data_IF_633791145770
#
_entry.id   IF_633791145770
#
_cell.length_a   1.000
_cell.length_b   1.000
_cell.length_c   1.000
_cell.angle_alpha   90.00
_cell.angle_beta   90.00
_cell.angle_gamma   90.00
#
_symmetry.space_group_name_H-M   'P 1'
#
loop_
_entity.id
_entity.type
_entity.pdbx_description
1 polymer ?
#
# COMPACT_ATOMS: atom_id res chain seq x y z
N UNK A 1 57.90 40.64 29.73
CA UNK A 1 58.86 40.06 31.12
C UNK A 1 57.70 40.12 32.90
N UNK A 2 58.25 39.41 33.80
CA UNK A 2 56.77 39.77 34.74
C UNK A 2 58.36 40.93 35.37
N UNK A 3 57.84 40.82 36.51
CA UNK A 3 57.53 39.95 37.69
C UNK A 3 56.14 40.26 38.63
N UNK A 4 56.13 39.02 39.48
CA UNK A 4 54.89 39.26 40.93
C UNK A 4 55.73 40.45 42.26
N UNK A 5 54.90 40.37 43.31
CA UNK A 5 55.08 39.92 43.98
C UNK A 5 53.83 39.82 45.31
N UNK A 6 53.48 39.10 46.20
CA UNK A 6 52.81 39.05 46.93
C UNK A 6 53.71 39.52 48.70
N UNK A 7 53.58 39.95 49.81
CA UNK A 7 52.01 38.84 50.57
C UNK A 7 51.28 39.22 51.31
N UNK A 8 50.35 39.12 52.41
CA UNK A 8 50.82 38.35 53.71
C UNK A 8 50.00 37.10 53.91
N UNK A 9 49.33 36.45 55.18
CA UNK A 9 49.51 36.75 56.48
C UNK A 9 48.98 37.29 56.80
N UNK A 10 48.31 37.17 58.19
CA UNK A 10 47.63 36.10 59.28
C UNK A 10 46.64 35.83 59.64
N UNK A 11 46.09 34.53 60.91
CA UNK A 11 46.96 32.98 61.59
C UNK A 11 46.25 32.38 62.32
N UNK A 12 45.67 31.70 62.54
CA UNK A 12 45.51 30.48 63.63
C UNK A 12 44.16 30.69 63.67
N UNK A 13 43.31 29.60 64.06
CA UNK A 13 43.41 27.91 64.40
C UNK A 13 42.21 27.23 64.98
N UNK A 14 42.07 26.01 65.27
CA UNK A 14 42.72 24.94 65.68
C UNK A 14 42.20 23.67 65.34
N UNK A 15 42.72 22.42 66.04
CA UNK A 15 42.63 21.41 65.83
C UNK A 15 41.20 20.88 66.08
N UNK A 16 40.82 19.42 65.99
CA UNK A 16 41.39 17.71 65.84
C UNK A 16 40.81 17.03 64.90
N UNK A 17 41.00 16.09 64.94
CA UNK A 17 40.76 14.45 64.84
C UNK A 17 39.16 14.56 64.76
N UNK A 18 38.65 13.78 63.63
CA UNK A 18 37.67 12.32 63.51
C UNK A 18 37.78 11.86 61.72
N UNK A 19 37.73 10.48 61.74
CA UNK A 19 37.90 10.01 60.58
C UNK A 19 36.54 9.18 60.59
N UNK A 20 35.83 8.85 59.74
CA UNK A 20 34.76 8.06 59.74
C UNK A 20 34.28 8.07 58.21
N UNK A 21 34.86 6.26 57.55
CA UNK A 21 34.27 6.27 56.12
C UNK A 21 33.19 6.36 55.73
N UNK A 22 31.99 7.30 55.09
CA UNK A 22 31.02 7.45 55.07
C UNK A 22 30.59 6.85 53.72
N UNK A 23 30.00 5.65 53.16
CA UNK A 23 29.83 5.32 51.93
C UNK A 23 29.22 6.29 50.76
N UNK A 24 29.52 6.03 49.57
CA UNK A 24 28.56 6.92 48.76
C UNK A 24 27.30 6.50 48.94
N UNK A 25 26.47 7.47 48.64
CA UNK A 25 24.76 7.53 48.13
C UNK A 25 25.06 8.88 47.49
N UNK A 26 25.33 8.83 46.21
CA UNK A 26 25.05 10.03 45.57
C UNK A 26 23.29 9.65 44.94
N UNK A 27 22.50 10.12 45.79
CA UNK A 27 21.18 9.88 45.27
C UNK A 27 20.90 11.02 43.95
N UNK A 28 21.73 10.12 42.45
CA UNK A 28 20.90 10.38 41.63
C UNK A 28 19.16 10.07 41.54
N UNK A 29 18.95 10.78 41.55
CA UNK A 29 17.34 10.43 41.28
C UNK A 29 17.39 9.83 39.42
N UNK A 30 17.62 9.09 39.02
CA UNK A 30 17.93 8.61 37.78
C UNK A 30 16.32 8.41 37.64
N UNK A 31 15.27 9.22 36.78
CA UNK A 31 13.95 8.35 36.03
C UNK A 31 14.39 7.52 35.52
N UNK A 32 13.80 5.71 36.42
CA UNK A 32 14.00 5.03 35.18
C UNK A 32 12.58 5.11 34.78
N UNK A 33 12.80 5.52 33.77
CA UNK A 33 12.03 5.07 32.57
C UNK A 33 11.89 3.46 32.66
N UNK A 34 10.61 3.09 32.44
CA UNK A 34 11.01 1.58 32.51
C UNK A 34 10.94 1.23 30.82
N UNK A 35 11.93 0.52 30.34
CA UNK A 35 12.14 0.19 29.05
C UNK A 35 10.93 -0.60 28.13
N UNK A 36 9.68 -0.46 28.89
CA UNK A 36 8.77 -0.64 28.31
C UNK A 36 8.24 0.32 28.53
N UNK A 37 7.92 1.67 28.23
CA UNK A 37 7.07 2.61 27.76
C UNK A 37 6.50 2.11 26.53
N UNK A 38 5.24 1.05 26.78
CA UNK A 38 4.58 0.75 25.78
C UNK A 38 3.77 2.14 25.39
N UNK A 39 4.20 3.34 24.27
CA UNK A 39 3.37 4.11 23.90
C UNK A 39 1.84 2.97 23.15
N UNK A 40 1.15 2.98 23.48
CA UNK A 40 -0.26 1.99 23.16
C UNK A 40 -1.52 2.95 22.51
N UNK A 41 -1.18 3.33 21.75
CA UNK A 41 -2.00 4.65 20.84
C UNK A 41 -2.75 3.09 20.72
N UNK A 42 -3.97 2.88 21.44
CA UNK A 42 -4.39 2.05 20.57
C UNK A 42 -5.32 2.07 18.98
N UNK A 43 -5.40 2.96 18.69
CA UNK A 43 -5.77 3.73 17.14
C UNK A 43 -4.30 3.30 16.33
N UNK A 44 -3.29 2.70 16.85
CA UNK A 44 -2.58 2.13 15.61
C UNK A 44 -2.49 0.66 14.90
N UNK A 45 -2.51 0.60 14.03
CA UNK A 45 -2.64 -0.26 13.22
C UNK A 45 -1.30 -1.44 13.52
N UNK A 46 -1.90 -2.49 14.22
CA UNK A 46 -0.59 -3.64 14.77
C UNK A 46 0.22 -4.36 13.63
N UNK A 47 -0.78 -4.40 12.81
CA UNK A 47 -0.76 -5.18 11.59
C UNK A 47 -0.85 -4.38 10.61
N UNK A 48 0.41 -4.50 9.41
CA UNK A 48 -0.01 -3.59 8.06
C UNK A 48 -0.63 -4.45 7.19
N UNK A 49 -1.58 -3.89 5.97
CA UNK A 49 -1.73 -4.30 4.84
C UNK A 49 -0.81 -4.75 4.00
N UNK A 50 -1.10 -5.90 3.42
CA UNK A 50 0.49 -6.52 2.19
C UNK A 50 -0.54 -7.17 1.20
N UNK A 51 0.39 -6.99 0.12
CA UNK A 51 -0.42 -7.72 -1.09
C UNK A 51 0.32 -9.43 -0.83
N UNK A 52 -0.35 -10.01 -0.97
CA UNK A 52 -0.11 -11.81 -0.90
C UNK A 52 0.13 -12.21 -1.56
N UNK A 53 1.46 -12.81 -2.23
CA UNK A 53 1.45 -13.26 -3.36
C UNK A 53 2.13 -15.09 -3.43
N UNK A 54 2.47 -15.65 -3.97
CA UNK A 54 2.34 -17.23 -3.97
C UNK A 54 3.75 -16.91 -4.28
N UNK A 55 4.84 -18.16 -3.92
CA UNK A 55 6.11 -18.08 -3.75
C UNK A 55 6.61 -19.28 -4.75
N UNK A 56 7.37 -19.14 -5.98
CA UNK A 56 8.30 -20.69 -6.30
C UNK A 56 8.83 -21.04 -5.79
N UNK A 57 8.39 -22.09 -4.82
CA UNK A 57 9.22 -23.06 -3.85
C UNK A 57 10.25 -24.09 -4.71
N UNK A 58 11.14 -24.32 -3.99
CA UNK A 58 12.45 -25.15 -4.68
C UNK A 58 11.89 -26.65 -4.34
N UNK A 59 11.88 -27.53 -4.99
CA UNK A 59 12.02 -29.07 -4.61
C UNK A 59 12.67 -29.51 -3.12
N UNK A 60 13.57 -28.66 -2.79
CA UNK A 60 14.10 -29.04 -1.24
C UNK A 60 13.12 -28.32 -0.28
N UNK A 61 12.97 -26.95 -0.03
CA UNK A 61 11.36 -26.41 0.22
C UNK A 61 10.20 -26.59 0.43
N UNK A 62 10.09 -27.42 -0.95
CA UNK A 62 8.39 -28.46 -1.09
C UNK A 62 8.82 -29.81 -0.27
N UNK A 63 10.00 -30.32 -0.37
CA UNK A 63 10.14 -31.23 0.64
C UNK A 63 10.46 -31.02 1.92
N UNK A 64 11.14 -29.94 2.58
CA UNK A 64 11.35 -29.86 3.82
C UNK A 64 9.61 -29.68 4.92
N UNK A 65 8.85 -28.38 4.11
CA UNK A 65 7.80 -28.22 5.11
C UNK A 65 6.65 -29.28 5.25
N UNK A 66 6.84 -30.16 4.30
CA UNK A 66 5.94 -31.80 4.21
C UNK A 66 6.69 -32.43 4.92
N UNK A 67 7.81 -32.88 5.41
CA UNK A 67 8.86 -33.30 6.68
C UNK A 67 8.14 -32.69 7.82
N UNK A 68 7.82 -31.84 7.77
CA UNK A 68 7.78 -31.19 9.14
C UNK A 68 5.85 -31.62 9.25
N UNK A 69 5.05 -30.98 7.98
CA UNK A 69 3.79 -31.12 8.07
C UNK A 69 3.73 -32.22 7.50
N UNK A 70 3.46 -33.42 7.60
CA UNK A 70 3.02 -35.02 6.79
C UNK A 70 2.01 -35.21 6.67
N UNK A 71 0.89 -34.58 7.18
CA UNK A 71 -0.41 -34.48 6.71
C UNK A 71 -0.73 -33.54 5.31
N UNK A 72 0.00 -32.78 4.63
CA UNK A 72 0.04 -31.77 3.87
C UNK A 72 0.46 -32.22 2.24
N UNK A 73 -0.45 -32.41 1.67
CA UNK A 73 0.09 -32.59 0.00
C UNK A 73 0.73 -31.55 -0.66
N UNK A 74 1.15 -31.08 -0.54
CA UNK A 74 1.47 -29.54 -1.01
C UNK A 74 1.80 -28.64 0.73
N UNK A 75 3.00 -28.14 0.20
CA UNK A 75 3.08 -26.62 1.28
C UNK A 75 2.03 -25.57 1.27
N UNK A 76 1.44 -25.48 2.28
CA UNK A 76 0.62 -24.11 1.79
C UNK A 76 0.90 -22.76 0.81
N UNK A 77 0.23 -22.46 -0.17
CA UNK A 77 0.69 -21.22 -0.92
C UNK A 77 -0.88 -20.04 -0.74
N UNK A 78 -0.64 -19.05 -0.65
CA UNK A 78 -1.96 -18.20 -1.04
C UNK A 78 -2.71 -18.24 -1.98
N UNK A 79 -3.51 -18.00 -2.39
CA UNK A 79 -4.30 -18.06 -3.86
C UNK A 79 -3.44 -17.15 -5.17
N UNK A 80 -3.50 -17.50 -6.37
CA UNK A 80 -3.88 -18.85 -6.69
C UNK A 80 -2.38 -19.81 -6.29
N UNK A 81 -2.57 -20.74 -5.50
CA UNK A 81 -1.54 -21.86 -5.39
C UNK A 81 -0.34 -22.04 -6.05
N UNK A 82 -0.57 -22.30 -6.83
CA UNK A 82 0.46 -22.04 -8.16
C UNK A 82 0.93 -20.82 -8.72
N UNK A 83 2.10 -20.88 -8.60
CA UNK A 83 3.06 -19.44 -8.96
C UNK A 83 2.79 -19.24 -10.48
N UNK A 84 3.18 -19.61 -10.85
CA UNK A 84 2.57 -19.51 -12.74
C UNK A 84 1.30 -19.54 -13.08
N UNK A 85 0.66 -18.91 -12.27
CA UNK A 85 -0.99 -18.68 -12.36
C UNK A 85 -1.45 -16.80 -12.29
N UNK A 86 -0.21 -16.35 -11.35
CA UNK A 86 0.38 -15.37 -10.96
C UNK A 86 0.39 -14.42 -12.45
N UNK A 87 -0.57 -13.28 -12.27
CA UNK A 87 0.12 -12.03 -13.04
C UNK A 87 1.42 -12.07 -13.07
N UNK A 88 2.39 -11.93 -14.02
CA UNK A 88 4.25 -11.33 -13.78
C UNK A 88 4.25 -9.84 -14.08
N UNK A 89 4.74 -9.34 -12.76
CA UNK A 89 4.89 -8.02 -12.65
C UNK A 89 5.57 -6.89 -13.63
N UNK A 90 6.28 -7.96 -14.55
CA UNK A 90 6.40 -7.50 -15.87
C UNK A 90 5.58 -8.40 -17.68
N UNK A 91 4.58 -7.88 -17.66
CA UNK A 91 3.99 -8.23 -19.07
C UNK A 91 4.90 -7.86 -20.18
N UNK A 92 5.61 -9.09 -20.54
CA UNK A 92 6.72 -9.18 -21.22
C UNK A 92 5.62 -9.76 -22.79
N UNK A 93 5.97 -8.63 -24.02
CA UNK A 93 5.21 -9.27 -24.98
C UNK A 93 5.75 -10.09 -25.62
N UNK A 94 7.20 -10.61 -25.49
CA UNK A 94 7.86 -11.50 -25.94
C UNK A 94 7.75 -13.23 -25.65
N UNK A 95 7.32 -12.82 -24.46
CA UNK A 95 6.94 -14.18 -23.20
C UNK A 95 5.40 -14.94 -23.46
N UNK A 96 5.47 -16.25 -23.31
CA UNK A 96 4.49 -16.84 -23.29
C UNK A 96 3.22 -16.76 -24.87
N UNK A 97 3.97 -17.17 -26.12
CA UNK A 97 3.84 -17.01 -27.22
C UNK A 97 2.79 -15.47 -28.04
N UNK A 98 3.14 -14.12 -26.71
CA UNK A 98 2.37 -13.43 -26.90
C UNK A 98 1.13 -12.70 -26.04
N UNK A 99 1.00 -14.12 -25.20
CA UNK A 99 -0.02 -13.63 -24.09
C UNK A 99 -0.16 -12.32 -23.28
N UNK A 100 1.04 -11.63 -23.53
CA UNK A 100 1.07 -10.11 -22.93
C UNK A 100 1.17 -8.96 -24.27
N UNK A 101 0.84 -9.36 -25.26
CA UNK A 101 1.14 -8.33 -26.58
C UNK A 101 -0.33 -7.55 -26.89
N UNK A 102 -0.21 -6.43 -25.78
CA UNK A 102 -1.27 -5.73 -25.66
C UNK A 102 -1.17 -4.34 -26.73
N UNK A 103 -2.91 -4.36 -26.97
CA UNK A 103 -3.13 -3.09 -28.34
C UNK A 103 -3.68 -2.19 -27.85
N UNK A 104 -3.16 -0.99 -29.00
CA UNK A 104 -3.77 0.29 -28.66
C UNK A 104 -4.95 0.24 -29.78
N UNK A 105 -5.95 0.11 -29.38
CA UNK A 105 -7.25 0.20 -30.02
C UNK A 105 -8.47 1.44 -30.72
N UNK A 106 -8.48 1.85 -31.93
CA UNK A 106 -9.43 3.04 -31.98
C UNK A 106 -10.59 2.95 -31.08
N UNK A 107 -11.21 4.03 -31.00
CA UNK A 107 -12.70 3.49 -30.07
C UNK A 107 -13.87 3.28 -30.91
N UNK A 108 -14.34 2.21 -30.00
CA UNK A 108 -15.67 1.46 -30.30
C UNK A 108 -14.76 -0.19 -30.35
N UNK A 109 -13.69 -0.14 -30.47
CA UNK A 109 -12.64 -1.53 -30.46
C UNK A 109 -11.86 -1.61 -29.15
N UNK A 110 -11.89 -2.90 -28.46
CA UNK A 110 -11.06 -3.69 -27.69
C UNK A 110 -9.96 -4.30 -27.84
N UNK A 111 -9.12 -4.16 -27.08
CA UNK A 111 -7.86 -5.53 -27.41
C UNK A 111 -8.34 -7.08 -26.80
N UNK A 112 -8.15 -7.59 -28.32
CA UNK A 112 -8.50 -9.31 -28.29
C UNK A 112 -7.63 -9.74 -27.10
N UNK A 113 -6.63 -9.36 -27.07
CA UNK A 113 -5.42 -9.95 -26.02
C UNK A 113 -5.96 -9.50 -24.47
N UNK A 114 -6.68 -8.42 -24.20
CA UNK A 114 -7.38 -7.97 -23.13
C UNK A 114 -7.18 -9.04 -22.04
N UNK A 115 -6.79 -9.20 -20.98
CA UNK A 115 -6.83 -10.25 -19.94
C UNK A 115 -8.17 -10.38 -19.16
N UNK A 116 -8.73 -11.62 -19.44
CA UNK A 116 -10.05 -11.92 -19.12
C UNK A 116 -10.05 -11.83 -17.86
N UNK A 117 -9.33 -12.61 -16.87
CA UNK A 117 -9.63 -12.24 -15.62
C UNK A 117 -8.18 -12.30 -15.06
N UNK A 118 -8.03 -11.61 -13.63
CA UNK A 118 -6.66 -11.68 -12.69
C UNK A 118 -7.16 -11.21 -11.38
N UNK A 119 -6.90 -11.96 -10.37
CA UNK A 119 -7.38 -11.62 -8.68
C UNK A 119 -5.83 -11.21 -7.90
N UNK A 120 -5.64 -10.04 -7.55
CA UNK A 120 -4.82 -9.55 -6.05
C UNK A 120 -5.46 -10.13 -4.95
N UNK A 121 -4.90 -10.94 -3.54
CA UNK A 121 -4.90 -10.80 -2.72
C UNK A 121 -4.22 -10.11 -1.53
N UNK A 122 -4.79 -9.24 -0.82
CA UNK A 122 -4.75 -8.63 0.22
C UNK A 122 -4.94 -9.14 1.46
N UNK A 123 -4.23 -9.01 2.98
CA UNK A 123 -3.88 -9.45 3.45
C UNK A 123 -3.55 -8.17 4.69
N UNK A 124 -5.31 -7.76 5.77
CA UNK A 124 -4.84 -6.74 6.89
C UNK A 124 -5.46 -8.07 7.61
N UNK A 125 -4.45 -7.75 8.81
CA UNK A 125 -4.69 -9.00 9.81
C UNK A 125 -5.29 -8.37 10.87
N UNK A 126 -5.89 -6.68 11.06
CA UNK A 126 -6.19 -6.04 12.47
C UNK A 126 -7.90 -6.53 12.70
N UNK A 127 -8.74 -5.93 13.44
CA UNK A 127 -9.69 -5.72 14.08
C UNK A 127 -9.81 -6.70 15.11
N UNK A 128 -9.88 -6.03 16.66
CA UNK A 128 -9.83 -7.29 17.22
C UNK A 128 -10.71 -8.49 18.24
N UNK A 129 -11.84 -8.70 16.69
CA UNK A 129 -12.87 -10.18 16.62
C UNK A 129 -12.75 -10.33 15.38
N UNK A 130 -13.91 -11.63 15.22
CA UNK A 130 -14.18 -11.92 14.02
C UNK A 130 -15.23 -11.02 13.36
N UNK A 131 -16.07 -10.09 13.96
CA UNK A 131 -16.96 -9.28 13.46
C UNK A 131 -16.08 -7.75 12.53
N UNK A 132 -15.24 -7.48 13.60
CA UNK A 132 -14.12 -6.12 13.51
C UNK A 132 -12.70 -6.59 12.47
N UNK A 133 -13.11 -5.44 11.23
CA UNK A 133 -12.56 -5.20 10.67
C UNK A 133 -12.56 -3.97 9.94
N UNK A 134 -10.90 -3.49 9.35
CA UNK A 134 -10.54 -2.10 8.87
C UNK A 134 -10.88 -1.68 7.69
N UNK A 135 -11.49 -0.89 7.06
CA UNK A 135 -12.05 -0.76 5.73
C UNK A 135 -10.66 -0.38 4.62
N UNK A 136 -10.43 -1.58 3.82
CA UNK A 136 -9.22 -1.98 2.99
C UNK A 136 -9.59 -1.00 1.58
N UNK A 137 -9.41 0.33 1.33
CA UNK A 137 -9.07 0.77 0.04
C UNK A 137 -7.54 0.75 -0.96
N UNK A 138 -8.48 1.10 -2.34
CA UNK A 138 -7.55 0.46 -3.56
C UNK A 138 -7.30 1.48 -4.37
N UNK A 139 -6.19 2.02 -5.26
CA UNK A 139 -6.11 2.62 -5.93
C UNK A 139 -5.55 2.19 -7.37
N UNK A 140 -5.73 2.80 -8.43
CA UNK A 140 -5.24 2.27 -9.23
C UNK A 140 -4.48 3.59 -10.25
N UNK A 141 -2.95 3.64 -9.80
CA UNK A 141 -2.34 4.69 -10.69
C UNK A 141 -1.42 4.24 -11.91
N UNK A 142 -1.74 5.00 -13.04
CA UNK A 142 -1.02 4.55 -14.53
C UNK A 142 0.52 5.77 -14.68
N UNK A 143 0.98 5.18 -14.80
CA UNK A 143 2.33 5.89 -15.18
C UNK A 143 2.61 6.93 -14.43
N UNK A 144 2.40 6.56 -13.19
CA UNK A 144 2.91 7.65 -11.76
C UNK A 144 4.41 7.39 -11.37
N UNK A 145 5.08 8.26 -11.49
CA UNK A 145 6.17 8.84 -10.85
C UNK A 145 6.53 9.60 -9.29
N UNK A 146 6.76 8.91 -8.49
CA UNK A 146 6.64 9.37 -7.43
C UNK A 146 7.45 10.65 -6.94
N UNK A 147 6.98 11.26 -6.38
CA UNK A 147 7.68 12.91 -6.17
C UNK A 147 8.20 13.61 -7.36
N UNK A 148 7.03 13.85 -8.33
CA UNK A 148 7.12 14.63 -9.55
C UNK A 148 5.65 14.62 -9.84
N UNK A 149 4.90 14.06 -9.33
CA UNK A 149 3.35 13.95 -9.99
C UNK A 149 2.58 14.04 -9.20
N UNK A 150 1.14 14.70 -9.45
CA UNK A 150 0.09 14.59 -7.82
C UNK A 150 -0.68 13.06 -8.46
N UNK A 151 -0.75 12.37 -7.34
CA UNK A 151 -1.27 10.97 -7.32
C UNK A 151 -2.27 10.73 -8.21
N UNK A 152 -3.50 11.60 -7.51
CA UNK A 152 -4.85 12.13 -8.12
C UNK A 152 -4.73 12.17 -9.97
N UNK A 153 -3.72 12.82 -10.48
CA UNK A 153 -3.51 12.97 -11.77
C UNK A 153 -3.26 11.34 -12.36
N UNK A 154 -2.68 10.44 -11.65
CA UNK A 154 -2.24 9.28 -12.46
C UNK A 154 -4.05 8.33 -11.99
N UNK A 155 -4.67 8.65 -11.66
CA UNK A 155 -5.93 7.50 -11.29
C UNK A 155 -6.54 7.24 -12.48
N UNK A 156 -6.65 5.60 -12.28
CA UNK A 156 -7.52 5.04 -13.88
C UNK A 156 -7.73 3.86 -13.85
N UNK A 157 -8.75 3.32 -14.25
CA UNK A 157 -9.47 1.81 -14.55
C UNK A 157 -10.21 2.02 -13.43
N UNK A 158 -11.16 3.49 -13.02
CA UNK A 158 -12.35 3.59 -11.79
C UNK A 158 -13.38 1.74 -12.19
N UNK A 159 -13.76 2.12 -13.38
CA UNK A 159 -14.73 1.39 -13.90
C UNK A 159 -14.80 -0.08 -13.36
N UNK A 160 -13.30 -0.81 -12.92
CA UNK A 160 -12.95 -1.76 -12.59
C UNK A 160 -12.63 -1.43 -10.91
N UNK A 161 -12.07 -0.65 -10.31
CA UNK A 161 -12.17 -0.39 -9.03
C UNK A 161 -12.15 0.86 -8.73
N UNK A 162 -13.05 1.42 -7.81
CA UNK A 162 -13.38 2.59 -7.39
C UNK A 162 -13.28 2.83 -6.26
N UNK A 163 -11.77 3.87 -6.08
CA UNK A 163 -10.96 4.09 -5.42
C UNK A 163 -11.97 4.99 -3.56
N UNK A 164 -13.31 5.41 -3.68
CA UNK A 164 -14.33 5.85 -2.78
C UNK A 164 -14.98 4.48 -1.91
N UNK A 165 -15.00 3.16 -2.60
CA UNK A 165 -15.66 2.17 -1.93
C UNK A 165 -14.67 1.05 -1.85
N UNK A 166 -14.72 0.89 -0.14
CA UNK A 166 -14.09 -0.15 0.63
C UNK A 166 -13.97 -1.39 -0.25
N UNK A 167 -13.14 -2.65 -0.35
CA UNK A 167 -13.30 -3.71 -0.44
C UNK A 167 -14.16 -4.38 0.47
N UNK A 168 -14.64 -5.49 -0.74
CA UNK A 168 -15.29 -6.64 0.01
C UNK A 168 -14.34 -7.00 1.14
N UNK A 169 -15.42 -7.22 2.35
CA UNK A 169 -14.80 -8.42 3.47
C UNK A 169 -14.30 -9.27 3.07
N UNK A 170 -13.15 -9.67 4.26
CA UNK A 170 -12.48 -10.97 3.95
C UNK A 170 -12.82 -12.37 3.49
N UNK A 171 -12.93 -12.95 2.68
CA UNK A 171 -13.02 -14.47 2.28
C UNK A 171 -13.46 -15.14 3.42
N UNK A 172 -14.53 -15.78 3.05
CA UNK A 172 -14.58 -16.55 4.35
C UNK A 172 -13.61 -18.15 4.75
N UNK A 173 -13.68 -18.88 5.38
CA UNK A 173 -12.95 -19.92 5.31
C UNK A 173 -13.14 -21.15 4.04
N UNK A 174 -14.21 -21.52 3.28
CA UNK A 174 -14.63 -21.75 2.46
C UNK A 174 -13.71 -21.85 1.34
N UNK A 175 -13.23 -20.60 0.65
CA UNK A 175 -13.17 -19.87 -0.31
C UNK A 175 -11.80 -20.30 -0.76
N UNK A 176 -10.80 -20.15 0.98
CA UNK A 176 -9.11 -19.71 0.64
C UNK A 176 -8.74 -20.87 0.43
N UNK A 177 -8.54 -22.04 0.76
CA UNK A 177 -8.43 -23.47 0.82
C UNK A 177 -6.66 -22.97 1.46
N UNK A 178 -6.36 -22.17 2.17
CA UNK A 178 -5.43 -21.46 2.75
C UNK A 178 -5.22 -21.37 4.27
N UNK A 179 -4.53 -22.32 4.66
CA UNK A 179 -3.89 -22.30 6.04
C UNK A 179 -2.57 -21.96 6.25
N UNK A 180 -1.64 -20.43 6.33
CA UNK A 180 -0.35 -20.73 7.01
C UNK A 180 -0.17 -21.32 7.94
N UNK A 181 0.71 -22.01 7.91
CA UNK A 181 0.82 -23.01 9.60
C UNK A 181 1.79 -21.83 10.28
N UNK A 182 1.45 -22.34 11.66
CA UNK A 182 1.29 -21.86 12.85
C UNK A 182 1.34 -20.27 12.69
N UNK A 183 0.28 -20.01 11.94
CA UNK A 183 -0.40 -18.05 11.70
C UNK A 183 -2.08 -18.14 11.95
N UNK A 184 -2.53 -16.99 12.75
CA UNK A 184 -3.84 -17.14 12.55
C UNK A 184 -4.19 -17.03 11.05
N UNK A 185 -5.55 -17.42 11.58
CA UNK A 185 -6.57 -17.31 10.05
C UNK A 185 -6.11 -16.31 9.39
N UNK A 186 -5.80 -16.21 7.98
CA UNK A 186 -5.53 -14.74 7.07
C UNK A 186 -7.14 -14.18 6.78
N UNK A 187 -7.18 -12.98 7.05
CA UNK A 187 -7.96 -12.13 7.17
C UNK A 187 -7.92 -11.91 5.39
N UNK A 188 -7.96 -12.37 4.42
CA UNK A 188 -7.48 -11.84 2.92
C UNK A 188 -8.68 -11.59 2.31
N UNK A 189 -8.86 -10.47 1.82
CA UNK A 189 -9.51 -9.92 0.57
C UNK A 189 -9.06 -9.97 -1.01
N UNK A 190 -10.16 -9.55 -1.62
CA UNK A 190 -9.72 -9.80 -3.25
C UNK A 190 -9.83 -8.36 -4.33
N UNK A 191 -9.09 -8.06 -5.12
CA UNK A 191 -9.60 -7.33 -6.02
C UNK A 191 -9.72 -8.29 -7.00
N UNK A 192 -10.79 -8.17 -7.98
CA UNK A 192 -11.33 -8.75 -8.82
C UNK A 192 -10.69 -7.90 -9.89
N UNK A 193 -10.00 -8.93 -11.05
CA UNK A 193 -9.21 -7.42 -12.42
C UNK A 193 -10.37 -8.20 -13.37
N UNK A 194 -11.17 -7.75 -14.11
CA UNK A 194 -11.93 -8.07 -15.33
C UNK A 194 -12.72 -9.54 -14.99
N UNK A 195 -13.49 -9.98 -15.89
CA UNK A 195 -14.16 -11.28 -15.86
C UNK A 195 -14.41 -11.98 -17.14
N UNK A 196 -14.83 -12.91 -17.14
CA UNK A 196 -15.06 -13.72 -18.11
C UNK A 196 -15.89 -13.14 -19.53
N UNK A 197 -16.83 -12.00 -19.04
CA UNK A 197 -17.45 -11.29 -20.10
C UNK A 197 -16.85 -10.03 -20.36
N UNK A 198 -15.94 -9.41 -19.14
CA UNK A 198 -15.31 -7.83 -19.42
C UNK A 198 -14.30 -8.27 -19.20
N UNK A 199 -13.15 -8.27 -19.96
CA UNK A 199 -11.83 -8.41 -20.16
C UNK A 199 -11.04 -7.14 -19.36
N UNK A 200 -10.04 -7.55 -18.60
CA UNK A 200 -9.43 -6.09 -17.76
C UNK A 200 -8.36 -5.43 -19.40
N UNK A 201 -9.27 -4.59 -19.86
CA UNK A 201 -7.94 -3.75 -21.27
C UNK A 201 -6.95 -2.68 -20.73
N UNK A 202 -5.98 -3.07 -20.41
CA UNK A 202 -4.54 -2.49 -20.32
C UNK A 202 -4.47 -1.40 -20.91
N UNK A 203 -4.29 -1.23 -22.62
CA UNK A 203 -4.48 -0.06 -23.49
C UNK A 203 -5.26 0.70 -23.48
N UNK A 204 -6.77 0.36 -23.80
CA UNK A 204 -7.78 1.23 -23.86
C UNK A 204 -9.39 1.43 -22.91
N UNK A 205 -8.76 1.04 -21.47
CA UNK A 205 -9.80 0.81 -20.83
C UNK A 205 -9.29 1.83 -19.28
N UNK A 206 -8.23 2.61 -19.52
CA UNK A 206 -8.05 3.57 -18.51
C UNK A 206 -8.49 4.16 -18.01
N UNK A 207 -10.03 4.43 -18.61
CA UNK A 207 -10.97 5.50 -18.08
C UNK A 207 -10.56 7.40 -18.84
N UNK A 208 -9.38 7.12 -19.07
CA UNK A 208 -8.93 8.22 -20.42
C UNK A 208 -9.00 8.38 -21.50
N UNK A 209 -9.33 7.31 -22.61
CA UNK A 209 -9.28 6.16 -23.44
C UNK A 209 -8.35 5.72 -23.57
N UNK A 210 -7.93 5.18 -25.21
CA UNK A 210 -6.69 4.63 -25.54
C UNK A 210 -5.34 5.29 -24.74
N UNK A 211 -4.09 4.57 -24.48
CA UNK A 211 -3.02 4.90 -24.21
C UNK A 211 -1.84 4.65 -25.59
N UNK A 212 -0.50 5.43 -24.85
CA UNK A 212 0.18 5.99 -26.02
C UNK A 212 0.78 4.14 -26.65
N UNK A 213 1.46 4.23 -28.03
CA UNK A 213 2.31 2.79 -28.12
C UNK A 213 3.70 3.06 -27.37
N UNK A 214 3.55 2.10 -26.07
CA UNK A 214 4.88 2.03 -25.33
C UNK A 214 5.08 1.23 -24.54
N UNK A 215 5.98 1.40 -23.39
CA UNK A 215 5.38 0.77 -22.14
C UNK A 215 4.85 1.65 -21.54
N UNK A 216 4.10 1.36 -20.16
CA UNK A 216 3.23 1.75 -19.42
C UNK A 216 3.99 1.25 -17.78
N UNK A 217 2.77 1.30 -16.56
CA UNK A 217 3.14 1.28 -15.50
C UNK A 217 2.08 1.63 -14.92
N UNK A 218 1.47 0.26 -14.59
CA UNK A 218 0.26 0.10 -12.79
C UNK A 218 0.50 -0.09 -11.83
N UNK A 219 0.60 0.83 -11.13
CA UNK A 219 0.85 0.82 -9.58
C UNK A 219 -0.72 0.79 -8.43
N UNK A 220 -0.35 -0.62 -7.96
CA UNK A 220 -1.87 -1.00 -7.42
C UNK A 220 -1.30 0.13 -5.91
N UNK A 221 -2.11 0.83 -5.65
CA UNK A 221 -2.09 0.93 -4.16
C UNK A 221 -2.96 0.91 -3.04
N UNK A 222 -2.80 -0.15 -1.94
CA UNK A 222 -3.90 -0.45 -0.60
C UNK A 222 -3.64 0.02 0.26
N UNK A 223 -4.62 0.52 1.35
CA UNK A 223 -4.44 0.65 2.34
C UNK A 223 -5.73 0.62 3.35
N UNK A 224 -5.53 0.56 4.79
CA UNK A 224 -6.76 0.44 5.76
C UNK A 224 -7.53 1.38 6.15
N UNK A 225 -7.31 2.98 5.65
CA UNK A 225 -7.69 4.26 5.74
C UNK A 225 -8.23 5.07 4.68
N UNK A 226 -9.20 5.75 4.66
CA UNK A 226 -9.87 6.61 3.90
C UNK A 226 -8.46 7.83 3.45
N UNK A 227 -8.33 7.55 2.43
CA UNK A 227 -7.34 8.23 1.23
C UNK A 227 -7.09 9.49 2.42
N UNK A 228 -5.94 10.33 2.59
CA UNK A 228 -5.16 11.39 2.69
C UNK A 228 -6.19 12.88 2.67
N UNK A 229 -6.77 13.33 3.77
CA UNK A 229 -7.48 14.95 3.16
C UNK A 229 -6.37 15.93 3.39
N UNK A 230 -6.59 16.80 2.87
CA UNK A 230 -5.13 18.08 2.98
C UNK A 230 -6.36 19.20 3.89
N UNK A 231 -6.26 18.74 5.33
CA UNK A 231 -6.83 19.81 6.31
C UNK A 231 -6.31 20.48 6.31
N UNK A 232 -5.76 21.79 5.50
CA UNK A 232 -5.49 23.08 5.04
C UNK A 232 -6.71 23.76 5.39
N UNK A 233 -7.61 24.44 7.01
CA UNK A 233 -8.22 25.62 6.37
C UNK A 233 -7.76 26.50 5.61
N UNK A 234 -8.34 26.92 4.99
CA UNK A 234 -8.44 28.29 3.85
C UNK A 234 -8.71 29.57 4.73
N UNK A 235 -7.20 29.98 5.61
CA UNK A 235 -7.20 30.99 6.30
C UNK A 235 -7.82 32.04 4.68
N UNK A 236 -8.80 32.54 5.06
CA UNK A 236 -9.28 33.76 4.35
C UNK A 236 -8.88 34.83 5.24
N UNK A 237 -7.80 35.42 5.26
CA UNK A 237 -7.42 36.46 5.67
C UNK A 237 -7.70 37.82 4.76
N UNK A 238 -9.59 37.78 4.67
CA UNK A 238 -10.18 39.40 4.98
C UNK A 238 -9.23 40.26 5.40
N UNK A 239 -8.44 40.88 5.51
CA UNK A 239 -8.17 42.32 5.83
C UNK A 239 -8.81 43.10 5.36
N UNK A 240 -10.37 43.38 5.53
CA UNK A 240 -11.60 43.72 5.41
C UNK A 240 -12.33 44.47 6.94
N UNK A 241 -12.11 45.50 7.17
CA UNK A 241 -12.86 46.11 8.50
C UNK A 241 -14.54 45.62 8.36
N UNK A 242 -14.95 45.25 8.25
CA UNK A 242 -16.36 44.91 7.93
C UNK A 242 -17.29 44.31 9.18
N UNK A 243 -17.71 46.26 9.61
CA UNK A 243 -17.98 45.57 11.32
C UNK A 243 -19.79 45.30 10.86
N UNK A 244 -20.01 43.62 11.40
CA UNK A 244 -21.57 43.98 11.25
C UNK A 244 -22.31 43.38 10.17
N UNK A 245 -21.97 42.09 9.45
CA UNK A 245 -23.14 41.10 9.17
C UNK A 245 -22.91 40.18 9.45
N UNK A 246 -24.07 39.33 9.96
CA UNK A 246 -23.82 38.28 10.40
C UNK A 246 -23.93 37.10 9.17
N UNK A 247 -22.35 36.60 9.11
CA UNK A 247 -21.85 35.69 8.17
C UNK A 247 -22.43 34.51 8.23
N UNK A 248 -23.10 33.52 7.42
CA UNK A 248 -23.96 32.59 7.74
C UNK A 248 -22.78 31.52 7.97
N UNK A 249 -22.59 30.76 9.30
CA UNK A 249 -21.60 29.37 9.21
C UNK A 249 -22.06 27.99 8.65
N UNK A 250 -21.70 27.86 7.10
CA UNK A 250 -21.48 26.83 6.23
C UNK A 250 -20.89 26.98 5.24
N UNK A 251 -20.52 25.81 5.26
CA UNK A 251 -19.22 25.92 4.21
C UNK A 251 -17.77 25.83 4.83
N UNK A 252 -17.65 25.35 5.84
CA UNK A 252 -16.20 24.88 5.79
C UNK A 252 -15.45 23.56 4.53
N UNK A 253 -15.04 24.21 3.31
CA UNK A 253 -14.43 23.13 2.30
C UNK A 253 -13.58 22.15 2.93
N UNK A 254 -14.82 20.97 3.04
CA UNK A 254 -13.73 19.66 2.99
C UNK A 254 -12.90 19.06 2.57
N UNK A 255 -10.87 19.72 2.97
CA UNK A 255 -10.00 19.70 2.41
C UNK A 255 -9.98 18.64 0.78
N UNK A 256 -9.83 18.62 -0.14
CA UNK A 256 -9.63 17.58 -1.58
C UNK A 256 -9.52 16.60 -0.76
N UNK A 257 -9.72 15.38 -1.08
CA UNK A 257 -9.13 13.82 -0.83
C UNK A 257 -8.23 13.76 -2.05
N UNK A 258 -6.91 12.92 -1.57
CA UNK A 258 -6.03 12.57 -2.40
C UNK A 258 -5.84 11.11 -2.51
N UNK A 259 -7.01 10.61 -3.66
CA UNK A 259 -7.03 9.42 -3.82
C UNK A 259 -5.62 8.94 -3.85
N UNK A 260 -4.75 7.63 -4.18
CA UNK A 260 -3.25 7.02 -4.02
C UNK A 260 -2.24 7.68 -3.22
N UNK A 261 -3.15 8.48 -2.03
CA UNK A 261 -2.31 9.00 -0.89
C UNK A 261 -2.78 8.33 0.26
N UNK A 262 -2.43 7.31 0.87
CA UNK A 262 -2.98 6.92 2.41
C UNK A 262 -2.72 7.87 3.33
N UNK A 263 -3.17 7.92 4.42
CA UNK A 263 -3.16 9.14 5.51
C UNK A 263 -2.16 8.28 6.61
N UNK A 264 -0.80 8.59 5.96
CA UNK A 264 0.27 7.94 7.14
C UNK A 264 0.32 9.19 8.54
N UNK A 265 -0.40 9.86 8.67
CA UNK A 265 -0.33 11.12 9.54
C UNK A 265 -1.63 10.66 10.43
N UNK A 266 -2.74 9.81 9.65
CA UNK A 266 -3.76 9.44 10.28
C UNK A 266 -3.88 7.75 11.08
N UNK A 267 -2.18 7.55 10.58
CA UNK A 267 -2.10 5.92 11.42
C UNK A 267 -2.42 4.74 10.09
N UNK A 268 -2.49 5.65 8.91
CA UNK A 268 -2.55 4.24 7.94
C UNK A 268 -1.68 3.34 7.46
N UNK A 269 -1.27 2.42 7.43
CA UNK A 269 -0.72 1.56 6.59
C UNK A 269 -1.05 1.18 5.47
N UNK A 270 -0.42 0.80 4.36
CA UNK A 270 -0.53 0.39 3.05
C UNK A 270 0.59 -0.41 2.33
N UNK A 271 0.14 -1.07 1.29
CA UNK A 271 1.35 -1.61 0.36
C UNK A 271 0.97 -1.22 -1.12
N UNK A 272 2.05 -1.84 -1.95
CA UNK A 272 1.95 -1.43 -3.35
C UNK A 272 2.68 -2.17 -4.37
N UNK A 273 1.84 -3.19 -5.07
CA UNK A 273 2.51 -3.53 -6.23
C UNK A 273 3.00 -2.37 -7.63
N UNK A 274 3.70 -2.82 -8.63
CA UNK A 274 3.36 -2.51 -9.83
C UNK A 274 3.89 -3.08 -10.85
N UNK A 275 3.05 -3.28 -11.60
CA UNK A 275 3.26 -3.96 -13.24
C UNK A 275 3.65 -2.81 -14.25
N UNK A 276 4.49 -3.43 -15.07
CA UNK A 276 4.70 -3.15 -16.34
C UNK A 276 4.30 -3.79 -17.38
N UNK A 277 3.78 -2.86 -18.45
CA UNK A 277 3.35 -3.67 -19.28
C UNK A 277 3.56 -2.71 -20.69
N UNK A 278 3.00 -3.51 -22.00
CA UNK A 278 3.54 -2.45 -23.81
C UNK A 278 2.18 -2.94 -24.11
N UNK A 279 1.63 -1.68 -24.80
CA UNK A 279 0.72 -0.90 -25.71
C UNK A 279 1.52 -1.27 -26.87
N UNK A 280 0.69 -1.90 -28.49
CA UNK A 280 1.49 -2.14 -29.45
C UNK A 280 0.40 -0.72 -30.58
N UNK A 281 0.96 -0.55 -31.12
CA UNK A 281 -0.21 0.23 -32.51
C UNK A 281 -0.10 -1.02 -33.11
N UNK A 282 -1.75 -1.80 -33.74
CA UNK A 282 -1.72 -2.66 -34.11
C UNK A 282 -1.32 -2.38 -35.45
N UNK A 283 -1.00 -1.23 -35.92
CA UNK A 283 -0.63 -0.54 -37.55
C UNK A 283 1.09 -1.27 -37.77
N UNK A 284 1.56 -1.38 -36.60
CA UNK A 284 2.78 -1.95 -36.91
C UNK A 284 2.95 -3.30 -37.62
N UNK A 285 4.44 -3.38 -38.58
CA UNK A 285 4.71 -4.55 -39.22
C UNK A 285 4.80 -6.05 -38.78
N UNK A 286 4.92 -5.87 -37.46
CA UNK A 286 4.97 -7.08 -36.41
C UNK A 286 4.26 -6.88 -35.45
N UNK A 287 3.67 -6.49 -35.27
CA UNK A 287 1.84 -6.54 -34.08
C UNK A 287 1.29 -7.92 -34.13
N UNK A 288 1.44 -8.39 -32.70
CA UNK A 288 0.62 -9.38 -33.02
C UNK A 288 -0.68 -9.81 -32.18
N UNK A 289 -0.65 -8.68 -31.24
CA UNK A 289 -2.12 -8.11 -30.60
C UNK A 289 -3.57 -7.76 -31.86
N UNK A 290 -3.72 -7.84 -31.23
CA UNK A 290 -5.47 -7.63 -32.43
C UNK A 290 -6.55 -6.64 -31.93
N UNK A 291 -7.41 -5.86 -32.47
CA UNK A 291 -8.44 -5.37 -32.06
C UNK A 291 -9.83 -5.76 -32.66
N UNK A 292 -10.80 -5.51 -31.83
CA UNK A 292 -12.04 -6.14 -31.86
C UNK A 292 -13.34 -5.41 -31.82
N UNK A 293 -14.06 -5.17 -32.23
CA UNK A 293 -15.27 -4.87 -32.32
C UNK A 293 -15.96 -4.58 -30.67
N UNK A 294 -16.52 -3.77 -30.27
CA UNK A 294 -16.73 -4.19 -28.84
C UNK A 294 -18.52 -4.59 -29.49
N UNK A 295 -19.09 -4.35 -30.98
CA UNK A 295 -20.27 -4.37 -30.57
C UNK A 295 -20.29 -5.96 -31.66
N UNK A 296 -19.28 -6.67 -31.51
CA UNK A 296 -19.27 -7.94 -32.17
C UNK A 296 -19.92 -8.93 -30.77
N UNK A 297 -20.46 -9.61 -30.73
CA UNK A 297 -21.00 -10.39 -29.57
C UNK A 297 -19.89 -11.98 -29.93
N UNK A 298 -19.07 -12.47 -28.82
CA UNK A 298 -18.54 -13.05 -28.85
C UNK A 298 -18.62 -14.81 -29.22
N UNK A 299 -18.98 -14.98 -30.00
CA UNK A 299 -19.10 -16.01 -30.70
C UNK A 299 -18.34 -17.65 -29.78
N UNK A 300 -18.83 -17.81 -28.60
CA UNK A 300 -18.66 -18.85 -28.04
C UNK A 300 -17.78 -20.07 -28.83
N UNK A 301 -16.89 -20.16 -28.33
CA UNK A 301 -16.12 -21.83 -28.84
C UNK A 301 -15.78 -23.09 -28.00
#
# INVERSE_FOLDING_TARGET
MSPSPAPESLSVGVRVLAALVGAAVVSALACILPDDIGVLDEDSNRHTVKFVEPTVLTTEAEAACRADHPELSRCPQPPPASPENVLPHFLDPTLDGGAYDFCTCPAGQRDGSAQRSWDLYLEDRDGASDDDHDELYVALLLDYVPGRDVPMDSVAYTDYVDPSIPLNPPLTREFLEFFPIDRPDPKLRIIQFGSNVEAFDFCNRSGRGPLAPGYHSLRVVATDRPWFRNSRPIDIDTGADTSGLESETDGLEMGNTQVGVPDINAGASHDSLTYVFHCRDPNEMNATCTCISEDEPEVAQ
#
